data_IF_781511241540
#
_entry.id   IF_781511241540
#
_cell.length_a   1.000
_cell.length_b   1.000
_cell.length_c   1.000
_cell.angle_alpha   90.00
_cell.angle_beta   90.00
_cell.angle_gamma   90.00
#
_symmetry.space_group_name_H-M   'P 1'
#
loop_
_entity.id
_entity.type
_entity.pdbx_description
1 polymer ?
#
# COMPACT_ATOMS: atom_id res chain seq x y z
N UNK A 1 35.33 20.66 9.95
CA UNK A 1 33.50 20.15 9.38
C UNK A 1 32.70 19.42 10.43
N UNK A 2 31.51 20.16 11.47
CA UNK A 2 31.76 19.98 12.53
C UNK A 2 30.66 18.49 11.83
N UNK A 3 30.76 17.58 13.25
CA UNK A 3 29.82 16.35 12.45
C UNK A 3 27.82 16.30 13.15
N UNK A 4 27.65 17.51 13.35
CA UNK A 4 26.51 18.34 13.45
C UNK A 4 25.78 18.18 11.52
N UNK A 5 26.63 18.51 10.82
CA UNK A 5 26.18 18.34 9.54
C UNK A 5 25.97 17.25 8.65
N UNK A 6 26.96 15.76 9.48
CA UNK A 6 26.48 14.70 8.83
C UNK A 6 25.12 14.06 9.28
N UNK A 7 24.89 14.57 10.69
CA UNK A 7 24.01 14.34 11.59
C UNK A 7 22.26 14.66 10.42
N UNK A 8 22.39 16.03 10.40
CA UNK A 8 21.10 16.38 9.60
C UNK A 8 21.40 15.98 8.07
N UNK A 9 22.45 15.94 7.43
CA UNK A 9 21.91 15.29 6.10
C UNK A 9 21.65 13.57 6.16
N UNK A 10 21.85 12.86 7.37
CA UNK A 10 21.40 11.69 7.27
C UNK A 10 19.94 11.79 7.97
N UNK A 11 19.31 12.73 8.54
CA UNK A 11 18.07 12.79 8.84
C UNK A 11 17.06 13.16 7.86
N UNK A 12 17.84 13.90 7.20
CA UNK A 12 17.32 14.67 5.76
C UNK A 12 17.18 13.90 4.90
N UNK A 13 18.14 12.55 4.57
CA UNK A 13 18.11 11.41 3.51
C UNK A 13 16.59 10.56 4.09
N UNK A 14 16.77 10.21 5.51
CA UNK A 14 15.57 8.98 6.07
C UNK A 14 14.10 9.68 6.06
N UNK A 15 14.35 11.38 6.34
CA UNK A 15 12.76 12.13 5.64
C UNK A 15 12.25 11.57 4.75
N UNK A 16 13.52 12.05 3.73
CA UNK A 16 13.12 12.03 2.11
C UNK A 16 12.33 10.33 1.73
N UNK A 17 13.29 9.04 2.79
CA UNK A 17 12.98 7.96 2.14
C UNK A 17 11.39 7.63 3.19
N UNK A 18 11.29 8.08 4.16
CA UNK A 18 9.98 7.88 5.14
C UNK A 18 8.80 8.38 4.05
N UNK A 19 9.22 9.68 3.68
CA UNK A 19 8.07 10.39 2.60
C UNK A 19 7.56 9.48 1.35
N UNK A 20 8.57 9.48 0.48
CA UNK A 20 8.79 8.27 -0.64
C UNK A 20 7.86 6.97 -0.01
N UNK A 21 8.20 5.89 0.82
CA UNK A 21 7.56 4.97 1.19
C UNK A 21 6.45 5.59 1.58
N UNK A 22 5.63 6.25 2.48
CA UNK A 22 4.24 7.04 2.65
C UNK A 22 3.59 7.02 0.94
N UNK A 23 4.25 7.65 0.11
CA UNK A 23 3.23 7.88 -1.19
C UNK A 23 3.56 6.87 -1.77
N UNK A 24 4.01 5.94 -1.59
CA UNK A 24 4.02 4.44 -2.53
C UNK A 24 2.75 3.19 -1.75
N UNK A 25 2.94 3.72 -0.60
CA UNK A 25 2.12 2.98 0.56
C UNK A 25 0.52 3.47 -0.10
N UNK A 26 0.54 5.21 0.29
CA UNK A 26 -0.94 5.03 -0.53
C UNK A 26 -1.16 4.95 -1.88
N UNK A 27 -0.15 4.86 -2.75
CA UNK A 27 -0.47 4.48 -4.12
C UNK A 27 -0.96 2.87 -4.25
N UNK A 28 -0.75 2.15 -3.74
CA UNK A 28 -0.49 0.70 -3.79
C UNK A 28 -1.81 0.36 -3.12
N UNK A 29 -2.14 1.39 -1.90
CA UNK A 29 -3.47 1.27 -1.55
C UNK A 29 -4.63 1.07 -2.35
N UNK A 30 -4.67 2.81 -3.20
CA UNK A 30 -5.56 3.00 -4.45
C UNK A 30 -5.89 1.80 -5.32
N UNK A 31 -4.42 1.39 -5.44
CA UNK A 31 -4.45 0.33 -6.47
C UNK A 31 -4.91 -1.15 -6.10
N UNK A 32 -5.09 -1.22 -5.29
CA UNK A 32 -5.95 -2.47 -4.57
C UNK A 32 -7.29 -2.14 -4.50
N UNK A 33 -7.55 -1.25 -4.07
CA UNK A 33 -8.90 -0.87 -3.85
C UNK A 33 -9.32 -0.80 -5.06
N UNK A 34 -9.00 -0.17 -6.58
CA UNK A 34 -9.45 -0.52 -7.91
C UNK A 34 -9.46 -1.33 -8.29
N UNK A 35 -8.55 -2.41 -7.80
CA UNK A 35 -8.83 -3.91 -8.39
C UNK A 35 -9.42 -4.41 -7.84
N UNK A 36 -9.79 -4.82 -6.37
CA UNK A 36 -11.31 -4.89 -5.89
C UNK A 36 -12.51 -4.66 -6.37
N UNK A 37 -12.43 -3.23 -6.75
CA UNK A 37 -13.58 -3.10 -7.42
C UNK A 37 -13.45 -3.50 -8.99
N UNK A 38 -13.18 -3.67 -9.66
CA UNK A 38 -12.69 -4.19 -10.81
C UNK A 38 -13.10 -5.68 -10.73
N UNK A 39 -12.85 -6.57 -9.76
CA UNK A 39 -13.18 -7.91 -9.40
C UNK A 39 -14.88 -8.35 -9.16
N UNK A 40 -15.58 -7.32 -8.69
CA UNK A 40 -16.75 -7.49 -8.07
C UNK A 40 -17.50 -6.67 -9.66
N UNK A 41 -16.91 -5.48 -10.22
CA UNK A 41 -17.75 -5.26 -11.39
C UNK A 41 -17.63 -6.76 -12.33
N UNK A 42 -16.86 -7.44 -12.86
CA UNK A 42 -16.50 -8.84 -13.43
C UNK A 42 -17.58 -9.78 -12.72
N UNK A 43 -17.37 -10.54 -11.69
CA UNK A 43 -18.64 -10.42 -11.01
C UNK A 43 -20.02 -10.58 -11.40
N UNK A 44 -20.20 -9.39 -11.08
CA UNK A 44 -21.92 -8.88 -11.80
C UNK A 44 -21.95 -9.18 -13.03
N UNK A 45 -20.74 -9.12 -13.63
CA UNK A 45 -21.26 -9.03 -15.36
C UNK A 45 -21.32 -10.46 -15.72
N UNK A 46 -20.53 -11.63 -14.87
CA UNK A 46 -20.68 -13.03 -15.10
C UNK A 46 -21.80 -13.66 -14.49
N UNK A 47 -22.68 -13.13 -13.81
CA UNK A 47 -23.91 -13.09 -12.96
C UNK A 47 -23.52 -14.29 -11.92
N UNK A 48 -22.88 -13.82 -11.26
CA UNK A 48 -22.20 -14.12 -9.81
C UNK A 48 -20.86 -14.30 -9.09
N UNK A 49 -20.98 -14.54 -8.35
CA UNK A 49 -19.63 -14.79 -7.61
C UNK A 49 -19.07 -15.89 -7.58
N UNK A 50 -17.72 -16.37 -8.46
CA UNK A 50 -16.80 -17.80 -8.78
C UNK A 50 -15.79 -17.67 -7.08
N UNK A 51 -15.70 -19.00 -6.70
CA UNK A 51 -14.84 -19.10 -5.61
C UNK A 51 -13.83 -18.27 -5.89
N UNK A 52 -12.93 -18.25 -6.86
CA UNK A 52 -11.60 -17.89 -7.46
C UNK A 52 -12.08 -16.22 -7.30
N UNK A 53 -12.98 -15.58 -7.54
CA UNK A 53 -12.89 -13.44 -7.28
C UNK A 53 -12.80 -13.38 -5.90
N UNK A 54 -13.69 -14.32 -5.22
CA UNK A 54 -13.93 -14.38 -3.39
C UNK A 54 -12.58 -14.49 -3.31
N UNK A 55 -11.37 -15.45 -3.51
CA UNK A 55 -10.43 -16.17 -2.41
C UNK A 55 -9.31 -14.54 -3.25
N UNK A 56 -9.41 -14.01 -4.84
CA UNK A 56 -8.81 -12.80 -4.93
C UNK A 56 -8.98 -11.88 -4.27
N UNK A 57 -10.46 -11.54 -3.72
CA UNK A 57 -10.40 -10.17 -2.81
C UNK A 57 -9.38 -10.65 -1.49
N UNK A 58 -9.78 -11.87 -1.33
CA UNK A 58 -9.89 -11.92 0.03
C UNK A 58 -8.05 -11.66 0.35
N UNK A 59 -7.37 -12.19 -0.66
CA UNK A 59 -5.83 -11.42 -0.75
C UNK A 59 -5.53 -10.12 -0.98
N UNK A 60 -6.26 -10.02 -2.04
CA UNK A 60 -6.23 -8.25 -1.81
C UNK A 60 -6.07 -7.38 -0.28
N UNK A 61 -7.68 -7.85 0.51
CA UNK A 61 -8.01 -7.22 1.61
C UNK A 61 -6.30 -7.43 2.31
N UNK A 62 -5.86 -8.86 2.52
CA UNK A 62 -4.93 -8.75 3.38
C UNK A 62 -3.14 -8.16 3.20
N UNK A 63 -2.86 -8.01 2.00
CA UNK A 63 -2.35 -7.47 1.52
C UNK A 63 -2.44 -5.72 1.61
N UNK A 64 -3.67 -5.26 1.55
CA UNK A 64 -3.91 -4.12 1.90
C UNK A 64 -4.39 -4.07 4.10
N UNK A 65 -4.47 -4.83 4.44
CA UNK A 65 -3.83 -4.61 5.46
C UNK A 65 -2.54 -5.20 6.58
N UNK A 66 -1.97 -5.27 5.57
CA UNK A 66 -0.29 -5.88 5.73
C UNK A 66 0.41 -4.24 5.79
N UNK A 67 0.11 -3.32 4.44
CA UNK A 67 0.00 -1.94 4.40
C UNK A 67 -0.23 -1.47 5.39
N UNK A 68 -1.76 -1.32 5.86
CA UNK A 68 -1.72 -0.30 6.93
C UNK A 68 -0.95 -0.69 8.17
N UNK A 69 -0.20 -1.74 8.56
CA UNK A 69 0.58 -2.61 9.04
C UNK A 69 2.13 -1.55 9.28
N UNK A 70 2.40 -1.84 8.02
CA UNK A 70 3.67 -1.09 7.31
C UNK A 70 3.70 0.55 7.44
N UNK A 71 2.31 1.09 7.16
CA UNK A 71 1.91 2.53 7.29
C UNK A 71 2.41 3.13 8.81
N UNK A 72 1.71 2.16 9.47
CA UNK A 72 2.24 2.75 10.77
C UNK A 72 3.41 2.77 11.59
N UNK A 73 3.95 1.84 11.20
CA UNK A 73 5.60 1.30 11.41
C UNK A 73 6.46 2.51 10.81
N UNK A 74 5.34 3.54 10.24
CA UNK A 74 6.85 4.53 9.34
C UNK A 74 5.92 6.14 9.77
N UNK A 75 5.11 5.83 11.02
CA UNK A 75 4.69 7.04 11.72
C UNK A 75 5.91 7.09 12.67
#
# INVERSE_FOLDING_TARGET
>A
MTEGVLRYNGLLMECYGIGELKFYIHRTDDSIQKAIQTLLKLENKIGGSTGEFAAYRKTLKEIRADLAVVQKSAE
#
